data_IF_447036129227
#
_entry.id   IF_447036129227
#
_cell.length_a   1.000
_cell.length_b   1.000
_cell.length_c   1.000
_cell.angle_alpha   90.00
_cell.angle_beta   90.00
_cell.angle_gamma   90.00
#
_symmetry.space_group_name_H-M   'P 1'
#
loop_
_entity.id
_entity.type
_entity.pdbx_description
1 polymer ?
#
# COMPACT_ATOMS: atom_id res chain seq x y z
N UNK A 1 22.24 -16.21 1.69
CA UNK A 1 21.33 -17.35 2.26
C UNK A 1 20.94 -16.87 3.82
N UNK A 2 19.95 -16.30 3.96
CA UNK A 2 18.85 -15.81 4.82
C UNK A 2 19.09 -17.09 5.99
N UNK A 3 19.70 -16.73 7.03
CA UNK A 3 19.73 -17.62 8.22
C UNK A 3 17.80 -17.61 8.90
N UNK A 4 17.59 -18.43 9.05
CA UNK A 4 16.16 -19.34 8.94
C UNK A 4 15.68 -18.71 10.76
N UNK A 5 16.63 -18.70 11.71
CA UNK A 5 16.73 -18.24 12.99
C UNK A 5 15.45 -16.74 13.11
N UNK A 6 14.70 -16.05 12.29
CA UNK A 6 13.95 -15.19 11.84
C UNK A 6 12.51 -15.60 11.99
N UNK A 7 12.59 -16.68 11.72
CA UNK A 7 10.79 -17.55 11.29
C UNK A 7 10.37 -17.43 12.44
N UNK A 8 11.02 -17.59 13.73
CA UNK A 8 10.41 -17.53 15.12
C UNK A 8 9.90 -16.22 15.83
N UNK A 9 11.00 -15.71 15.59
CA UNK A 9 10.59 -14.15 16.24
C UNK A 9 9.46 -13.40 15.44
N UNK A 10 9.39 -13.28 14.01
CA UNK A 10 8.48 -12.50 13.20
C UNK A 10 7.04 -13.12 13.58
N UNK A 11 6.81 -14.43 13.67
CA UNK A 11 5.72 -15.28 13.45
C UNK A 11 4.99 -14.68 14.65
N UNK A 12 5.36 -14.15 15.96
CA UNK A 12 5.37 -14.18 17.43
C UNK A 12 4.72 -12.90 17.29
N UNK A 13 5.27 -11.75 16.71
CA UNK A 13 5.22 -10.53 16.52
C UNK A 13 3.63 -10.16 16.53
N UNK A 14 3.08 -8.83 17.07
CA UNK A 14 1.49 -8.44 17.24
C UNK A 14 1.75 -7.32 15.62
N UNK A 15 0.66 -7.40 15.22
CA UNK A 15 0.19 -6.46 14.51
C UNK A 15 -1.65 -5.58 15.12
N UNK A 16 -1.21 -4.89 15.65
CA UNK A 16 -1.86 -4.02 16.87
C UNK A 16 -3.01 -3.50 16.29
N UNK A 17 -3.30 -3.25 14.97
CA UNK A 17 -4.69 -2.62 14.69
C UNK A 17 -4.64 -3.28 13.04
N UNK A 18 -4.97 -4.50 12.43
CA UNK A 18 -5.50 -5.16 11.31
C UNK A 18 -6.37 -4.19 10.85
N UNK A 19 -6.37 -4.16 9.64
CA UNK A 19 -7.84 -3.56 8.78
C UNK A 19 -8.44 -4.32 7.69
N UNK A 20 -9.73 -4.08 7.81
CA UNK A 20 -10.72 -5.24 6.64
C UNK A 20 -10.95 -3.56 5.75
N UNK A 21 -10.54 -3.99 4.44
CA UNK A 21 -10.84 -2.94 3.17
C UNK A 21 -12.38 -2.94 2.87
N UNK A 22 -12.80 -2.73 2.98
CA UNK A 22 -13.85 -2.58 2.09
C UNK A 22 -14.16 -1.49 1.47
N UNK A 23 -14.26 -2.00 0.41
CA UNK A 23 -14.71 -0.83 -0.83
C UNK A 23 -15.83 -1.21 -1.67
N UNK A 24 -16.04 0.03 -2.19
CA UNK A 24 -17.72 0.52 -2.79
C UNK A 24 -17.23 1.19 -3.93
N UNK A 25 -18.34 1.03 -4.96
CA UNK A 25 -18.43 1.94 -6.58
C UNK A 25 -18.51 1.02 -7.83
N UNK A 26 -18.05 1.40 -8.49
CA UNK A 26 -18.52 0.86 -10.05
C UNK A 26 -17.87 1.75 -11.32
N UNK A 27 -17.66 0.89 -12.10
CA UNK A 27 -17.56 1.51 -13.50
C UNK A 27 -16.09 2.42 -13.24
N UNK A 28 -14.90 1.38 -12.63
CA UNK A 28 -13.58 1.89 -12.53
C UNK A 28 -13.45 3.03 -11.17
N UNK A 29 -14.67 3.47 -10.71
CA UNK A 29 -14.22 4.45 -9.16
C UNK A 29 -15.21 3.99 -8.46
N UNK A 30 -14.09 3.89 -7.36
CA UNK A 30 -14.29 3.63 -5.98
C UNK A 30 -13.70 4.00 -4.94
N UNK A 31 -14.56 3.78 -3.76
CA UNK A 31 -14.18 4.12 -2.04
C UNK A 31 -13.92 3.17 -1.40
N UNK A 32 -12.46 3.11 -0.78
CA UNK A 32 -12.38 2.38 0.22
C UNK A 32 -12.54 3.06 1.48
N UNK A 33 -13.17 1.76 2.27
CA UNK A 33 -13.40 2.02 3.86
C UNK A 33 -12.44 1.25 4.82
N UNK A 34 -11.79 1.58 5.67
CA UNK A 34 -11.33 0.88 6.52
C UNK A 34 -11.62 0.60 8.07
N UNK A 35 -11.71 -1.10 7.94
CA UNK A 35 -12.46 -1.16 9.25
C UNK A 35 -11.36 -1.57 10.25
N UNK A 36 -11.53 -1.07 11.33
CA UNK A 36 -10.44 -1.67 12.04
C UNK A 36 -10.61 -2.85 13.16
N UNK A 37 -10.02 -4.50 13.08
CA UNK A 37 -10.05 -5.36 12.84
C UNK A 37 -9.23 -5.74 14.77
N UNK A 38 -9.67 -6.55 15.26
CA UNK A 38 -8.98 -6.94 16.52
C UNK A 38 -7.43 -7.30 16.44
N UNK A 39 -6.38 -7.30 17.06
CA UNK A 39 -4.94 -7.30 16.99
C UNK A 39 -4.95 -8.81 16.73
N UNK A 40 -3.88 -9.37 16.11
CA UNK A 40 -3.57 -10.32 16.01
C UNK A 40 -1.93 -10.09 15.52
N UNK A 41 -1.25 -11.76 16.01
CA UNK A 41 0.18 -12.08 15.43
C UNK A 41 0.43 -12.30 13.92
N UNK A 42 1.42 -11.94 13.73
CA UNK A 42 2.12 -12.51 12.47
C UNK A 42 1.18 -13.71 12.03
N UNK A 43 1.78 -14.83 12.98
CA UNK A 43 1.58 -16.22 12.48
C UNK A 43 -0.23 -16.17 12.58
N UNK A 44 -1.01 -15.76 13.32
CA UNK A 44 -2.58 -16.15 12.94
C UNK A 44 -2.81 -15.26 11.59
N UNK A 45 -1.95 -13.74 11.23
CA UNK A 45 -2.76 -13.14 10.10
C UNK A 45 -1.90 -14.40 8.86
N UNK A 46 -0.81 -14.90 8.74
CA UNK A 46 -0.25 -16.26 8.18
C UNK A 46 -1.31 -17.11 8.03
N UNK A 47 -1.81 -17.76 8.84
CA UNK A 47 -2.75 -18.87 9.44
C UNK A 47 -3.56 -18.51 8.09
N UNK A 48 -4.35 -17.61 8.95
CA UNK A 48 -5.63 -16.40 7.99
C UNK A 48 -5.43 -16.31 6.48
N UNK A 49 -4.49 -15.99 6.10
CA UNK A 49 -3.95 -15.81 4.38
C UNK A 49 -3.99 -17.02 3.56
N UNK A 50 -3.93 -18.16 4.37
CA UNK A 50 -4.10 -19.03 3.29
C UNK A 50 -5.26 -19.79 3.14
N UNK A 51 -6.18 -19.29 4.13
CA UNK A 51 -8.00 -19.21 3.54
C UNK A 51 -8.14 -19.18 1.67
N UNK A 52 -9.03 -20.00 1.38
CA UNK A 52 -9.49 -19.50 -0.25
C UNK A 52 -9.87 -18.37 0.09
N UNK A 53 -10.48 -17.69 0.61
CA UNK A 53 -10.76 -16.10 0.73
C UNK A 53 -9.86 -15.27 0.42
N UNK A 54 -9.02 -15.59 1.32
CA UNK A 54 -7.77 -14.64 1.32
C UNK A 54 -6.33 -14.63 0.30
N UNK A 55 -6.50 -15.92 -0.31
CA UNK A 55 -5.56 -16.75 -1.15
C UNK A 55 -5.27 -16.15 -2.44
N UNK A 56 -4.32 -15.53 -3.47
CA UNK A 56 -4.34 -15.33 -4.68
C UNK A 56 -4.85 -16.38 -5.77
N UNK A 57 -5.61 -16.09 -6.36
CA UNK A 57 -6.39 -16.87 -6.94
C UNK A 57 -5.64 -17.57 -8.54
N UNK A 58 -6.10 -18.47 -8.66
CA UNK A 58 -4.85 -19.53 -10.16
C UNK A 58 -5.60 -17.98 -10.98
N UNK A 59 -4.59 -17.99 -11.72
CA UNK A 59 -4.05 -16.91 -13.13
C UNK A 59 -3.23 -17.05 -13.96
N UNK A 60 -2.85 -16.52 -15.36
CA UNK A 60 -2.11 -16.67 -16.44
C UNK A 60 -0.75 -16.08 -16.62
N UNK A 61 -0.88 -14.89 -15.89
CA UNK A 61 0.20 -14.16 -16.05
C UNK A 61 -0.38 -13.12 -14.93
N UNK A 62 0.72 -11.79 -15.22
CA UNK A 62 0.28 -10.70 -14.09
C UNK A 62 -0.82 -10.02 -14.85
N UNK A 63 -1.31 -10.03 -15.85
CA UNK A 63 -2.11 -8.82 -16.59
C UNK A 63 -3.88 -9.46 -16.29
N UNK A 64 -3.93 -10.94 -15.58
CA UNK A 64 -5.09 -11.66 -15.69
C UNK A 64 -5.18 -11.42 -14.44
N UNK A 65 -4.14 -11.61 -13.59
CA UNK A 65 -4.05 -11.49 -12.08
C UNK A 65 -4.83 -9.85 -11.45
N UNK A 66 -4.38 -8.65 -12.50
CA UNK A 66 -4.51 -7.34 -12.61
C UNK A 66 -5.65 -7.40 -12.65
N UNK A 67 -6.43 -7.79 -13.60
CA UNK A 67 -7.90 -7.88 -14.31
C UNK A 67 -9.19 -8.52 -12.98
N UNK A 68 -8.52 -9.79 -12.83
CA UNK A 68 -9.00 -10.79 -11.30
C UNK A 68 -9.43 -9.56 -10.79
N UNK A 69 -8.09 -8.77 -9.90
CA UNK A 69 -7.97 -7.82 -8.67
C UNK A 69 -9.38 -6.48 -9.02
N UNK A 70 -9.20 -5.78 -10.44
CA UNK A 70 -10.44 -5.01 -10.66
C UNK A 70 -11.66 -5.29 -10.86
N UNK A 71 -12.03 -6.46 -11.34
CA UNK A 71 -13.15 -7.09 -11.28
C UNK A 71 -14.10 -7.47 -10.02
N UNK A 72 -13.25 -8.20 -9.26
CA UNK A 72 -13.60 -8.21 -7.88
C UNK A 72 -13.55 -7.23 -6.84
N UNK A 73 -12.68 -5.68 -6.88
CA UNK A 73 -12.23 -5.23 -5.95
C UNK A 73 -12.95 -4.65 -4.63
N UNK A 74 -14.78 -4.97 -5.19
CA UNK A 74 -15.71 -4.92 -4.29
C UNK A 74 -16.32 -6.05 -3.54
N UNK A 75 -16.15 -7.16 -3.86
CA UNK A 75 -15.81 -8.67 -2.99
C UNK A 75 -15.36 -9.27 -2.66
N UNK A 76 -16.00 -9.45 -1.17
CA UNK A 76 -14.73 -9.82 -0.43
C UNK A 76 -13.64 -8.91 0.31
N UNK A 77 -13.73 -8.49 1.05
CA UNK A 77 -13.47 -7.27 1.89
C UNK A 77 -11.76 -7.88 2.06
N UNK A 78 -10.11 -8.09 1.73
CA UNK A 78 -9.13 -8.44 2.31
C UNK A 78 -9.08 -7.89 3.93
N UNK A 79 -8.45 -8.66 4.72
CA UNK A 79 -7.67 -7.73 5.63
C UNK A 79 -6.02 -7.43 5.29
N UNK A 80 -5.65 -6.05 5.74
CA UNK A 80 -4.34 -5.35 5.81
C UNK A 80 -3.89 -5.51 6.77
N UNK A 81 -2.73 -5.86 7.43
CA UNK A 81 -1.54 -5.76 8.74
C UNK A 81 -0.91 -4.16 8.44
N UNK A 82 -1.51 -2.88 8.32
CA UNK A 82 -1.01 -1.70 7.82
C UNK A 82 -0.17 -1.24 9.13
N UNK A 83 0.99 -0.36 9.04
CA UNK A 83 1.54 0.72 9.80
C UNK A 83 2.32 0.41 11.08
N UNK A 84 2.65 -1.20 11.13
CA UNK A 84 3.48 -1.93 12.08
C UNK A 84 4.52 -1.26 12.23
N UNK A 85 4.78 -0.41 13.23
CA UNK A 85 6.34 -0.19 13.85
C UNK A 85 6.94 -1.55 13.74
N UNK A 86 8.01 -0.75 12.99
CA UNK A 86 9.06 -1.86 13.15
C UNK A 86 10.00 -1.97 11.70
N UNK A 87 11.06 -2.73 11.88
CA UNK A 87 12.22 -3.40 10.70
C UNK A 87 12.64 -4.69 11.23
N UNK A 88 12.37 -5.42 9.84
CA UNK A 88 12.92 -6.77 9.43
C UNK A 88 14.33 -5.92 8.84
N UNK A 89 15.27 -5.75 8.89
CA UNK A 89 16.33 -5.01 8.37
C UNK A 89 17.33 -5.22 9.80
N UNK A 90 18.11 -6.21 9.55
CA UNK A 90 19.80 -6.47 10.60
C UNK A 90 20.26 -5.03 11.01
N UNK A 91 20.29 -4.84 12.08
CA UNK A 91 21.35 -3.53 12.92
C UNK A 91 22.51 -3.55 12.23
N UNK A 92 22.86 -4.39 11.88
CA UNK A 92 24.76 -4.32 11.02
C UNK A 92 24.66 -3.91 9.73
N UNK A 93 23.05 -4.19 8.83
CA UNK A 93 23.08 -3.85 7.72
C UNK A 93 23.36 -2.19 7.48
N UNK A 94 24.33 -1.77 6.83
CA UNK A 94 24.57 -0.20 6.61
C UNK A 94 24.12 0.45 5.09
N UNK A 95 24.21 -0.73 4.38
CA UNK A 95 23.27 -0.35 3.29
C UNK A 95 22.13 -0.30 2.72
N UNK A 96 21.21 0.78 2.53
CA UNK A 96 20.05 0.64 1.79
C UNK A 96 18.93 0.25 3.20
N UNK A 97 19.42 0.73 4.52
CA UNK A 97 18.79 0.44 5.71
C UNK A 97 17.53 1.28 5.88
N UNK A 98 16.47 1.27 5.70
CA UNK A 98 14.90 1.90 5.74
C UNK A 98 15.09 2.50 7.43
N UNK A 99 15.56 2.01 8.31
CA UNK A 99 15.79 2.67 9.64
C UNK A 99 16.75 3.54 9.65
N UNK A 100 17.60 3.71 8.90
CA UNK A 100 19.14 4.66 8.88
C UNK A 100 19.52 4.74 7.68
N UNK A 101 18.76 6.01 6.37
CA UNK A 101 18.74 5.89 4.99
C UNK A 101 20.05 6.67 5.26
N UNK A 102 20.53 7.46 6.11
CA UNK A 102 21.80 8.44 5.97
C UNK A 102 21.02 10.08 5.32
N UNK A 103 19.92 10.15 5.50
CA UNK A 103 19.11 11.11 4.85
C UNK A 103 19.08 12.34 5.59
N UNK A 104 18.71 13.54 5.29
CA UNK A 104 18.38 14.55 5.91
C UNK A 104 17.43 14.37 6.84
N UNK A 105 16.52 13.41 6.76
CA UNK A 105 15.26 12.99 7.77
C UNK A 105 15.56 12.54 8.97
N UNK A 106 16.82 11.82 9.12
CA UNK A 106 18.05 11.09 10.04
C UNK A 106 17.89 11.94 10.67
N UNK A 107 18.77 13.52 10.68
CA UNK A 107 18.87 14.36 11.49
C UNK A 107 18.00 15.07 12.18
N UNK A 108 16.09 14.89 12.19
CA UNK A 108 15.00 15.24 12.86
C UNK A 108 15.01 14.65 14.28
N UNK A 109 15.69 15.54 15.55
CA UNK A 109 15.40 14.89 17.12
C UNK A 109 14.10 14.32 17.11
N UNK A 110 12.84 14.57 15.94
CA UNK A 110 11.19 13.83 16.73
C UNK A 110 11.05 12.81 15.76
N UNK A 111 10.52 11.95 16.66
CA UNK A 111 10.32 10.61 15.57
C UNK A 111 8.72 11.00 15.31
N UNK A 112 8.58 11.02 14.21
CA UNK A 112 7.50 11.03 13.10
C UNK A 112 7.38 9.73 12.62
N UNK A 113 6.27 8.86 13.18
CA UNK A 113 5.74 7.51 12.78
C UNK A 113 5.69 7.23 11.30
N UNK A 114 6.33 6.56 10.61
CA UNK A 114 6.41 6.37 9.22
C UNK A 114 6.83 7.33 8.56
N UNK A 115 7.42 8.06 8.68
CA UNK A 115 8.08 9.26 8.15
C UNK A 115 9.61 9.33 8.16
N UNK A 116 10.21 8.93 9.34
CA UNK A 116 11.46 8.90 9.69
C UNK A 116 11.38 7.57 10.61
N UNK A 117 10.80 6.77 10.97
CA UNK A 117 10.88 5.44 11.34
C UNK A 117 9.78 4.51 10.25
N UNK A 118 10.52 3.07 10.18
CA UNK A 118 10.04 2.24 9.52
C UNK A 118 8.37 1.64 9.76
N UNK A 119 7.98 1.80 8.90
CA UNK A 119 6.74 0.59 9.19
C UNK A 119 6.81 -1.13 8.17
N UNK A 120 6.35 -1.85 9.26
CA UNK A 120 5.78 -3.43 8.12
C UNK A 120 4.71 -3.05 7.66
N UNK A 121 4.39 -4.07 7.10
CA UNK A 121 3.55 -4.02 6.25
C UNK A 121 2.76 -5.21 5.64
N UNK A 122 1.88 -6.08 6.33
CA UNK A 122 1.07 -7.37 6.09
C UNK A 122 0.05 -7.49 4.59
N UNK A 123 0.44 -8.28 4.08
CA UNK A 123 -0.52 -8.19 2.65
C UNK A 123 -1.59 -9.25 2.48
N UNK A 124 -2.97 -9.47 2.60
CA UNK A 124 -3.29 -10.72 1.54
C UNK A 124 -3.41 -10.07 0.36
N UNK A 125 -4.48 -11.30 -0.63
CA UNK A 125 -4.80 -10.72 -1.48
C UNK A 125 -5.51 -9.61 -1.57
N UNK A 126 -5.79 -9.00 -2.79
CA UNK A 126 -6.35 -7.71 -2.87
C UNK A 126 -6.13 -6.18 -1.84
N UNK A 127 -5.12 -6.39 -0.60
CA UNK A 127 -5.29 -5.48 0.12
C UNK A 127 -3.97 -4.66 -0.81
N UNK A 128 -5.00 -3.11 -0.41
CA UNK A 128 -4.58 -2.28 -1.30
C UNK A 128 -4.16 -0.69 -0.57
N UNK A 129 -3.34 -0.19 -1.35
CA UNK A 129 -3.03 1.53 -0.82
C UNK A 129 -3.53 2.37 -2.04
N UNK A 130 -4.50 3.48 -1.49
CA UNK A 130 -5.36 4.09 -2.38
C UNK A 130 -4.77 5.26 -2.93
N UNK A 131 -5.01 5.85 -4.16
CA UNK A 131 -4.28 6.91 -4.96
C UNK A 131 -3.79 8.25 -3.88
N UNK A 132 -2.48 8.03 -3.43
CA UNK A 132 -2.38 9.38 -2.44
C UNK A 132 -0.76 9.98 -3.37
N UNK A 133 -0.40 10.72 -2.38
CA UNK A 133 1.35 11.09 -2.09
C UNK A 133 1.40 11.12 -1.01
N UNK A 134 2.47 11.31 -0.32
CA UNK A 134 3.62 11.04 0.77
C UNK A 134 3.25 12.09 1.93
N UNK A 135 3.14 11.95 2.97
CA UNK A 135 3.34 13.13 3.47
C UNK A 135 4.58 14.13 3.62
N UNK A 136 4.01 15.52 3.72
CA UNK A 136 4.55 16.67 2.76
C UNK A 136 5.50 16.53 1.71
N UNK A 137 4.41 15.28 0.89
CA UNK A 137 5.27 15.39 -0.56
C UNK A 137 6.62 14.78 -0.90
N UNK A 138 6.89 14.37 0.56
CA UNK A 138 8.16 13.34 0.73
C UNK A 138 8.48 12.11 -0.39
N UNK A 139 9.84 11.76 -0.03
CA UNK A 139 9.76 10.19 -0.98
C UNK A 139 9.47 9.23 0.45
N UNK A 140 9.29 8.23 -0.44
CA UNK A 140 9.05 6.84 0.27
C UNK A 140 10.28 5.87 -0.74
N UNK A 141 10.15 5.15 0.34
CA UNK A 141 11.15 3.93 0.03
C UNK A 141 10.10 2.46 0.43
N UNK A 142 9.90 1.25 -0.31
CA UNK A 142 9.48 0.10 -0.12
C UNK A 142 10.41 -1.19 -0.34
N UNK A 143 10.66 -1.67 0.73
CA UNK A 143 11.16 -3.04 0.11
C UNK A 143 10.78 -4.37 0.68
N UNK A 144 10.37 -5.20 0.06
CA UNK A 144 9.43 -6.45 -0.18
C UNK A 144 10.39 -7.71 0.46
N UNK A 145 10.26 -8.00 1.36
CA UNK A 145 11.03 -8.98 2.57
C UNK A 145 11.11 -10.54 1.76
N UNK A 146 9.90 -10.67 1.73
CA UNK A 146 9.22 -11.74 1.40
C UNK A 146 7.43 -11.93 0.95
N UNK A 147 7.11 -12.95 0.78
CA UNK A 147 5.73 -12.96 0.07
C UNK A 147 5.49 -12.90 -1.60
N UNK A 148 4.18 -12.47 -2.16
CA UNK A 148 3.64 -12.20 -3.41
C UNK A 148 4.12 -10.94 -3.95
N UNK A 149 4.59 -10.73 -5.46
CA UNK A 149 4.35 -9.57 -5.54
C UNK A 149 4.01 -8.39 -4.87
N UNK A 150 4.08 -7.09 -5.15
CA UNK A 150 3.02 -6.28 -4.99
C UNK A 150 2.88 -4.81 -6.60
N UNK A 151 1.96 -4.74 -7.00
CA UNK A 151 1.13 -3.76 -7.74
C UNK A 151 1.45 -2.06 -7.95
N UNK A 152 1.90 -1.38 -8.60
CA UNK A 152 2.25 -0.16 -8.33
C UNK A 152 1.34 0.58 -9.78
N UNK A 153 0.82 1.78 -9.43
CA UNK A 153 0.50 2.51 -10.59
C UNK A 153 0.97 4.07 -10.24
N UNK A 154 1.85 4.82 -11.20
CA UNK A 154 2.36 5.74 -10.55
C UNK A 154 2.04 6.61 -11.64
N UNK A 155 0.99 8.23 -11.31
CA UNK A 155 1.42 9.27 -12.53
C UNK A 155 2.37 10.41 -12.48
N UNK A 156 3.03 10.49 -13.42
CA UNK A 156 4.01 11.36 -13.17
C UNK A 156 3.77 12.19 -12.58
N UNK A 157 4.60 12.90 -11.98
CA UNK A 157 4.69 14.10 -11.42
C UNK A 157 3.82 15.58 -11.37
N UNK A 158 4.35 15.69 -12.88
CA UNK A 158 3.93 16.85 -13.79
C UNK A 158 2.61 17.11 -14.14
N UNK A 159 1.90 15.52 -13.88
CA UNK A 159 0.65 15.08 -14.69
C UNK A 159 0.10 14.87 -13.15
N UNK A 160 0.32 15.21 -11.52
CA UNK A 160 -0.42 15.48 -10.84
C UNK A 160 -1.78 16.03 -10.39
N UNK A 161 -1.44 17.12 -11.16
CA UNK A 161 -2.66 17.84 -11.00
C UNK A 161 -3.65 17.60 -11.84
N UNK A 162 -3.46 17.00 -12.87
CA UNK A 162 -4.25 16.29 -13.81
C UNK A 162 -5.44 15.37 -13.02
N UNK A 163 -4.37 14.33 -12.78
CA UNK A 163 -4.93 13.58 -11.46
C UNK A 163 -5.66 14.14 -10.11
N UNK A 164 -5.55 15.06 -9.78
CA UNK A 164 -6.08 15.73 -8.40
C UNK A 164 -7.66 16.53 -9.49
N UNK A 165 -7.30 17.02 -10.85
CA UNK A 165 -8.87 17.76 -11.26
C UNK A 165 -9.76 16.42 -11.66
N UNK A 166 -9.41 15.57 -11.94
CA UNK A 166 -10.03 14.31 -12.48
C UNK A 166 -11.09 14.00 -11.10
N UNK A 167 -9.94 13.29 -10.34
CA UNK A 167 -10.53 13.20 -9.06
C UNK A 167 -11.77 13.84 -8.02
N UNK A 168 -11.35 15.35 -8.26
CA UNK A 168 -12.23 16.28 -7.56
C UNK A 168 -14.03 16.21 -8.24
N UNK A 169 -13.65 15.77 -10.25
CA UNK A 169 -14.86 15.67 -10.39
C UNK A 169 -15.55 14.93 -10.15
N UNK A 170 -15.31 13.45 -9.58
CA UNK A 170 -15.78 12.50 -9.54
C UNK A 170 -16.31 12.17 -7.80
N UNK A 171 -15.44 12.70 -6.63
CA UNK A 171 -15.50 12.56 -5.35
C UNK A 171 -15.81 13.95 -4.90
N UNK A 172 -16.39 14.40 -5.52
CA UNK A 172 -17.03 15.81 -5.68
C UNK A 172 -17.81 16.24 -3.95
N UNK A 173 -18.01 15.17 -3.20
CA UNK A 173 -18.41 14.98 -1.66
C UNK A 173 -16.84 14.88 -0.99
N UNK A 174 -16.36 14.20 -1.31
CA UNK A 174 -15.19 14.52 -0.34
C UNK A 174 -14.33 15.80 -0.27
N UNK A 175 -13.96 16.03 -1.85
CA UNK A 175 -13.59 17.59 -1.87
C UNK A 175 -13.96 18.41 -1.59
N UNK A 176 -15.49 18.45 -1.46
CA UNK A 176 -16.36 19.62 -1.09
C UNK A 176 -15.99 19.87 0.80
N UNK A 177 -15.49 18.64 1.38
CA UNK A 177 -15.10 18.44 2.71
C UNK A 177 -13.51 18.82 2.81
N UNK A 178 -12.75 18.40 1.80
CA UNK A 178 -11.32 18.06 1.71
C UNK A 178 -11.01 18.96 0.68
N UNK A 179 -10.15 20.17 0.45
CA UNK A 179 -9.47 20.33 -0.83
C UNK A 179 -8.39 19.07 -1.13
N UNK A 180 -7.99 18.76 -0.06
CA UNK A 180 -6.67 17.42 -0.30
C UNK A 180 -7.09 16.45 -0.06
N UNK A 181 -8.61 15.85 -0.24
CA UNK A 181 -8.79 14.74 -0.24
C UNK A 181 -8.07 13.08 -0.59
N UNK A 182 -7.29 13.18 -1.58
CA UNK A 182 -6.41 11.98 -2.18
C UNK A 182 -5.68 11.65 -0.41
N UNK A 183 -5.22 12.49 0.04
CA UNK A 183 -4.75 12.53 0.95
C UNK A 183 -5.22 11.51 2.49
N UNK A 184 -6.46 11.50 2.33
CA UNK A 184 -6.89 10.22 2.86
C UNK A 184 -6.89 9.04 2.65
N UNK A 185 -6.32 8.99 1.56
CA UNK A 185 -5.71 7.63 1.18
C UNK A 185 -7.37 6.59 0.80
N UNK A 186 -8.50 6.97 0.53
CA UNK A 186 -9.61 6.08 0.36
C UNK A 186 -10.02 6.32 -1.49
N UNK A 187 -9.64 6.83 -2.19
CA UNK A 187 -9.57 6.62 -3.31
C UNK A 187 -9.22 5.92 -4.42
N UNK A 188 -10.04 4.84 -4.93
CA UNK A 188 -9.31 4.17 -6.10
C UNK A 188 -9.86 3.97 -7.10
N UNK A 189 -8.94 4.51 -8.38
CA UNK A 189 -9.02 4.48 -9.69
C UNK A 189 -8.78 3.50 -10.27
N UNK A 190 -9.43 2.53 -11.83
CA UNK A 190 -8.70 1.77 -12.21
C UNK A 190 -8.45 2.24 -13.60
N UNK A 191 -7.04 1.78 -13.72
CA UNK A 191 -6.43 2.82 -15.47
C UNK A 191 -6.82 2.97 -16.54
N UNK A 192 -8.13 2.02 -16.72
CA UNK A 192 -8.80 2.66 -17.62
C UNK A 192 -9.60 3.67 -17.66
N UNK A 193 -10.27 4.24 -16.06
CA UNK A 193 -10.46 5.31 -16.09
C UNK A 193 -9.38 6.35 -16.58
N UNK A 194 -7.73 6.19 -16.02
CA UNK A 194 -7.07 7.27 -16.33
C UNK A 194 -6.38 7.42 -17.84
N UNK A 195 -6.61 6.55 -18.33
CA UNK A 195 -6.17 6.34 -19.92
C UNK A 195 -7.58 6.91 -20.76
N UNK A 196 -9.39 6.61 -20.27
CA UNK A 196 -9.69 7.62 -21.33
C UNK A 196 -10.02 8.93 -20.58
N UNK A 197 -9.58 9.32 -19.72
CA UNK A 197 -9.64 10.99 -19.74
C UNK A 197 -8.33 11.40 -19.84
N UNK A 198 -7.42 10.86 -20.14
CA UNK A 198 -5.67 11.43 -20.97
C UNK A 198 -5.26 11.42 -19.73
N UNK A 199 -5.09 10.80 -18.45
CA UNK A 199 -4.21 11.00 -17.61
C UNK A 199 -3.26 10.13 -17.49
N UNK A 200 -1.42 10.54 -17.88
CA UNK A 200 -0.64 9.60 -17.91
C UNK A 200 -0.16 8.24 -16.89
N UNK A 201 -0.08 7.24 -16.53
CA UNK A 201 0.40 6.70 -15.78
C UNK A 201 1.40 5.45 -16.56
N UNK A 202 1.93 4.96 -15.34
CA UNK A 202 3.13 4.08 -15.17
C UNK A 202 2.59 2.64 -14.36
N UNK A 203 2.87 1.55 -15.02
CA UNK A 203 2.68 0.35 -13.81
C UNK A 203 3.79 -0.52 -13.61
N UNK A 204 3.92 -1.09 -12.59
CA UNK A 204 5.71 -1.10 -11.91
C UNK A 204 5.14 -2.66 -11.33
N UNK A 205 5.15 -4.42 -11.81
CA UNK A 205 5.38 -5.00 -10.54
C UNK A 205 6.42 -5.52 -10.10
N UNK A 206 6.75 -5.65 -8.96
CA UNK A 206 7.91 -5.56 -7.53
C UNK A 206 8.19 -6.01 -6.82
N UNK A 207 9.27 -6.31 -6.55
CA UNK A 207 10.59 -6.81 -5.27
C UNK A 207 11.23 -5.27 -4.49
N UNK A 208 11.63 -4.08 -5.05
CA UNK A 208 12.03 -3.34 -4.47
C UNK A 208 11.86 -1.42 -4.85
N UNK A 209 11.17 -1.00 -4.44
CA UNK A 209 10.43 0.44 -4.78
C UNK A 209 10.68 1.42 -4.24
N UNK A 210 11.32 2.96 -5.22
CA UNK A 210 11.32 4.33 -4.49
C UNK A 210 10.26 4.86 -5.15
N UNK A 211 9.34 5.26 -4.29
CA UNK A 211 8.50 6.78 -4.76
C UNK A 211 8.98 8.52 -5.04
N UNK A 212 8.97 8.87 -5.68
CA UNK A 212 9.22 10.46 -5.42
C UNK A 212 8.08 11.49 -6.28
N UNK A 213 8.48 12.74 -5.18
CA UNK A 213 7.31 13.80 -6.08
C UNK A 213 8.70 14.62 -6.17
N UNK A 214 8.66 15.32 -7.05
CA UNK A 214 9.36 16.81 -7.78
C UNK A 214 8.49 17.76 -8.03
#
# INVERSE_FOLDING_TARGET
GYDLDFGSNIMSMQIPAPISQVVSGKLGLYQQISVTENPMTVQQFYDMSQDPRYRTPQHVDLDDLERQYWENVTYGAPTYGADVPGTLTDTNVDVWNISRLGSILDDIDENIQGVNTPYLYFGTWKSTFPWHTEDMDLYSINYLHFGEPKFWYAVPPEHGKLLEKFSKGFYTRGYSLCPAFLRHKMALVRPDMLTQYGIPYNKVSHQFTITSKH
#
